data_IF_344596327864
#
_entry.id   IF_344596327864
#
_cell.length_a   1.000
_cell.length_b   1.000
_cell.length_c   1.000
_cell.angle_alpha   90.00
_cell.angle_beta   90.00
_cell.angle_gamma   90.00
#
_symmetry.space_group_name_H-M   'P 1'
#
loop_
_entity.id
_entity.type
_entity.pdbx_description
1 polymer ?
#
# COMPACT_ATOMS: atom_id res chain seq x y z
N UNK A 1 9.50 24.28 -8.41
CA UNK A 1 8.90 22.92 -7.76
C UNK A 1 7.39 23.18 -8.21
N UNK A 2 6.74 22.67 -8.82
CA UNK A 2 5.01 23.49 -8.95
C UNK A 2 4.89 22.45 -7.86
N UNK A 3 3.54 23.49 -6.93
CA UNK A 3 3.36 22.37 -5.91
C UNK A 3 1.85 21.38 -6.52
N UNK A 4 2.49 20.12 -6.35
CA UNK A 4 1.77 18.95 -6.64
C UNK A 4 0.29 19.23 -6.33
N UNK A 5 -0.58 19.44 -6.92
CA UNK A 5 -1.70 19.98 -6.77
C UNK A 5 -2.88 18.33 -6.75
N UNK A 6 -3.27 18.30 -5.31
CA UNK A 6 -3.66 17.22 -5.09
C UNK A 6 -3.88 16.87 -3.35
N UNK A 7 -4.18 15.84 -2.94
CA UNK A 7 -3.80 15.22 -1.33
C UNK A 7 -3.08 15.00 -1.21
N UNK A 8 -2.19 15.04 0.14
CA UNK A 8 -1.26 14.74 0.49
C UNK A 8 -1.30 14.00 1.92
N UNK A 9 -0.22 13.04 2.43
CA UNK A 9 -0.15 12.81 3.86
C UNK A 9 0.45 13.62 4.63
N UNK A 10 0.46 13.90 5.44
CA UNK A 10 0.79 14.98 6.31
C UNK A 10 0.58 14.88 8.17
N UNK A 11 1.70 15.24 8.42
CA UNK A 11 1.43 14.22 10.07
C UNK A 11 1.41 15.69 10.70
N UNK A 12 1.45 17.42 10.47
CA UNK A 12 1.63 18.25 10.88
C UNK A 12 3.00 18.70 11.41
N UNK A 13 3.05 20.13 11.50
CA UNK A 13 4.29 20.72 12.25
C UNK A 13 5.45 21.02 10.74
N UNK A 14 6.79 20.62 11.19
CA UNK A 14 7.61 20.30 10.30
C UNK A 14 7.73 18.97 9.52
N UNK A 15 6.62 18.47 9.57
CA UNK A 15 6.85 16.69 8.66
C UNK A 15 6.29 16.99 7.26
N UNK A 16 7.25 16.35 6.35
CA UNK A 16 7.14 16.51 5.18
C UNK A 16 5.60 16.11 4.58
N UNK A 17 4.70 17.11 4.08
CA UNK A 17 3.94 16.55 2.78
C UNK A 17 4.07 15.69 1.94
N UNK A 18 3.68 14.08 1.91
CA UNK A 18 3.71 13.64 1.01
C UNK A 18 2.71 13.44 -0.49
N UNK A 19 2.52 13.57 -1.72
CA UNK A 19 1.60 13.94 -2.54
C UNK A 19 0.90 12.82 -2.77
N UNK A 20 -0.27 12.08 -2.39
CA UNK A 20 -0.78 10.79 -3.19
C UNK A 20 -0.33 10.95 -4.76
N UNK A 21 -0.09 11.54 -5.27
CA UNK A 21 0.63 11.79 -7.01
C UNK A 21 1.49 10.70 -6.71
N UNK A 22 2.42 10.19 -5.84
CA UNK A 22 3.69 9.25 -5.64
C UNK A 22 2.99 8.14 -6.20
N UNK A 23 2.25 7.91 -5.73
CA UNK A 23 1.22 6.44 -5.54
C UNK A 23 0.90 6.27 -7.26
N UNK A 24 0.01 7.32 -7.69
CA UNK A 24 -0.58 6.96 -8.60
C UNK A 24 0.19 6.80 -9.78
N UNK A 25 1.67 7.43 -9.70
CA UNK A 25 2.98 7.49 -10.74
C UNK A 25 3.35 5.58 -10.67
N UNK A 26 3.42 5.23 -9.55
CA UNK A 26 3.81 4.04 -9.40
C UNK A 26 2.71 2.73 -9.81
N UNK A 27 1.88 2.97 -9.92
CA UNK A 27 0.81 2.25 -10.56
C UNK A 27 0.76 2.31 -11.89
N UNK A 28 0.74 3.46 -12.89
CA UNK A 28 1.00 4.10 -13.56
C UNK A 28 2.60 3.45 -14.77
N UNK A 29 3.12 3.46 -14.06
CA UNK A 29 4.56 3.13 -14.18
C UNK A 29 4.66 1.46 -14.35
N UNK A 30 3.95 0.63 -12.94
CA UNK A 30 3.30 -0.85 -13.08
C UNK A 30 2.82 -1.41 -14.53
N UNK A 31 1.69 -0.72 -14.78
CA UNK A 31 0.59 -0.85 -16.43
C UNK A 31 2.09 -0.65 -17.42
N UNK A 32 2.30 0.27 -17.36
CA UNK A 32 3.45 0.55 -18.33
C UNK A 32 4.56 -0.74 -18.85
N UNK A 33 5.18 -1.09 -17.54
CA UNK A 33 6.15 -2.30 -17.56
C UNK A 33 5.34 -3.46 -18.06
N UNK A 34 4.04 -3.71 -17.72
CA UNK A 34 3.15 -4.98 -17.68
C UNK A 34 2.77 -4.69 -19.22
N UNK A 35 2.05 -3.80 -19.57
CA UNK A 35 1.71 -3.75 -20.81
C UNK A 35 3.20 -3.91 -22.40
N UNK A 36 3.99 -4.27 -21.70
CA UNK A 36 5.48 -4.17 -22.22
C UNK A 36 5.83 -5.49 -22.44
N UNK A 37 4.99 -6.66 -21.39
CA UNK A 37 5.32 -8.04 -21.52
C UNK A 37 4.69 -8.47 -22.32
N UNK A 38 5.11 -9.70 -22.91
CA UNK A 38 4.69 -10.10 -24.36
C UNK A 38 3.34 -11.46 -23.39
N UNK A 39 3.31 -11.55 -21.90
CA UNK A 39 2.55 -12.77 -21.51
C UNK A 39 1.47 -12.13 -20.81
N UNK A 40 1.41 -10.61 -20.73
CA UNK A 40 0.33 -9.94 -20.12
C UNK A 40 -0.83 -9.61 -21.29
N UNK A 41 -1.59 -10.79 -21.20
CA UNK A 41 -2.98 -10.30 -21.65
C UNK A 41 -3.63 -9.43 -21.66
N UNK A 42 -4.52 -8.70 -22.42
CA UNK A 42 -5.22 -7.28 -22.71
C UNK A 42 -6.85 -7.96 -22.05
N UNK A 43 -7.11 -6.57 -20.34
CA UNK A 43 -7.97 -7.15 -19.91
C UNK A 43 -7.42 -7.95 -18.65
N UNK A 44 -6.31 -7.51 -18.68
CA UNK A 44 -5.71 -8.24 -17.03
C UNK A 44 -5.98 -7.09 -16.25
N UNK A 45 -6.25 -7.79 -14.89
CA UNK A 45 -6.05 -6.57 -13.53
C UNK A 45 -5.09 -7.48 -12.57
N UNK A 46 -4.14 -6.40 -11.72
CA UNK A 46 -3.58 -6.41 -10.78
C UNK A 46 -4.36 -6.57 -9.40
N UNK A 47 -4.65 -7.69 -8.55
CA UNK A 47 -4.98 -7.44 -7.58
C UNK A 47 -4.22 -7.72 -6.29
N UNK A 48 -3.86 -7.05 -5.56
CA UNK A 48 -3.13 -6.57 -3.99
C UNK A 48 -4.15 -6.97 -2.97
N UNK A 49 -3.72 -7.46 -1.98
CA UNK A 49 -4.59 -7.65 -0.71
C UNK A 49 -3.76 -6.80 0.08
N UNK A 50 -4.04 -5.73 0.83
CA UNK A 50 -3.42 -5.00 2.17
C UNK A 50 -3.39 -5.90 3.42
N UNK A 51 -2.55 -5.37 4.38
CA UNK A 51 -2.16 -6.53 5.89
C UNK A 51 -3.85 -6.33 6.73
N UNK A 52 -3.84 -7.06 7.79
CA UNK A 52 -4.79 -7.10 8.25
C UNK A 52 -4.43 -6.63 9.37
N UNK A 53 -5.22 -5.96 10.63
CA UNK A 53 -4.93 -5.74 11.76
C UNK A 53 -4.44 -7.60 12.18
N UNK A 54 -3.58 -7.41 13.60
CA UNK A 54 -3.02 -8.89 14.52
C UNK A 54 -3.08 -8.39 16.07
N UNK A 55 -3.44 -9.48 16.35
CA UNK A 55 -3.16 -9.27 17.71
C UNK A 55 -2.35 -10.13 18.60
N UNK A 56 -1.51 -10.18 19.81
CA UNK A 56 -0.37 -10.92 20.37
C UNK A 56 -0.67 -11.98 21.22
N UNK A 57 -0.33 -13.06 20.47
CA UNK A 57 -0.67 -14.45 20.42
C UNK A 57 -2.41 -15.12 20.81
N UNK A 58 -2.92 -15.41 22.09
CA UNK A 58 -4.57 -15.52 21.89
C UNK A 58 -5.06 -14.32 22.89
N UNK A 59 -4.34 -12.85 22.90
CA UNK A 59 -4.91 -11.90 23.53
C UNK A 59 -5.63 -11.07 22.92
N UNK A 60 -6.35 -10.44 23.52
CA UNK A 60 -7.27 -8.90 22.84
C UNK A 60 -6.08 -7.51 22.61
N UNK A 61 -4.72 -7.85 22.84
CA UNK A 61 -4.05 -7.02 22.54
C UNK A 61 -3.58 -6.72 21.17
N UNK A 62 -3.86 -5.40 20.72
CA UNK A 62 -2.96 -5.20 19.09
C UNK A 62 -2.36 -4.77 19.00
N UNK A 63 -1.20 -5.61 18.09
CA UNK A 63 -0.34 -5.04 17.33
C UNK A 63 -0.49 -3.49 16.31
N UNK A 64 0.29 -2.75 16.67
CA UNK A 64 0.58 -1.08 15.79
C UNK A 64 0.14 -1.65 14.36
N UNK A 65 -0.60 -1.62 13.37
CA UNK A 65 -0.77 -1.96 12.37
C UNK A 65 0.16 -0.80 11.43
N UNK A 66 0.90 -1.58 10.49
CA UNK A 66 1.70 -1.22 9.47
C UNK A 66 1.05 -2.16 8.16
N UNK A 67 0.88 -1.51 7.20
CA UNK A 67 0.59 -1.82 5.65
C UNK A 67 1.45 -2.79 5.27
N UNK A 68 0.71 -3.39 4.57
CA UNK A 68 1.58 -4.60 3.41
C UNK A 68 2.74 -3.80 2.54
N UNK A 69 4.10 -3.67 2.43
CA UNK A 69 5.09 -3.06 1.20
C UNK A 69 4.78 -2.67 0.02
N UNK A 70 4.07 -3.86 -0.67
CA UNK A 70 3.49 -3.44 -2.22
C UNK A 70 2.22 -2.73 -2.50
N UNK A 71 1.49 -3.26 -1.50
CA UNK A 71 0.24 -2.48 -1.34
C UNK A 71 0.60 -1.06 -0.86
N UNK A 72 1.04 -0.70 -0.21
CA UNK A 72 1.69 0.87 0.10
C UNK A 72 2.11 1.65 -0.53
N UNK A 73 3.29 0.84 -1.73
CA UNK A 73 3.73 1.11 -2.84
C UNK A 73 2.56 1.51 -3.93
N UNK A 74 1.75 1.26 -4.08
CA UNK A 74 0.75 0.80 -4.84
C UNK A 74 -0.24 1.80 -4.75
N UNK A 75 -0.80 1.75 -3.61
CA UNK A 75 -1.69 2.71 -2.94
C UNK A 75 -1.50 3.96 -1.67
N UNK A 76 -0.68 3.85 -1.25
CA UNK A 76 -0.23 4.88 0.23
C UNK A 76 -1.45 4.47 1.54
N UNK A 77 -2.58 3.51 0.75
CA UNK A 77 -3.61 3.16 2.32
C UNK A 77 -2.98 2.38 3.36
N UNK A 78 -3.83 3.10 4.71
CA UNK A 78 -2.78 3.60 6.13
C UNK A 78 -3.86 2.18 6.51
N UNK A 79 -5.19 1.73 6.19
CA UNK A 79 -6.54 1.52 7.44
C UNK A 79 -5.95 0.09 6.86
N UNK A 80 -6.54 -0.86 7.46
CA UNK A 80 -6.40 -2.46 7.88
C UNK A 80 -7.21 -2.66 6.66
N UNK A 81 -7.04 -4.55 6.54
CA UNK A 81 -8.05 -4.62 5.81
C UNK A 81 -8.78 -4.44 4.40
N UNK A 82 -7.83 -4.03 3.68
CA UNK A 82 -8.45 -3.13 2.47
C UNK A 82 -7.50 -4.11 1.34
N UNK A 83 -8.23 -3.91 -0.03
CA UNK A 83 -8.41 -4.78 -1.15
C UNK A 83 -7.85 -3.23 -2.14
N UNK A 84 -6.64 -3.26 -3.43
CA UNK A 84 -7.00 -2.74 -4.27
C UNK A 84 -6.25 -3.44 -5.69
N UNK A 85 -7.27 -2.88 -6.59
CA UNK A 85 -6.84 -3.35 -8.28
C UNK A 85 -6.46 -2.23 -9.10
N UNK A 86 -6.02 -2.66 -10.27
CA UNK A 86 -5.22 -2.02 -11.28
C UNK A 86 -6.03 -2.12 -12.34
N UNK A 87 -6.27 -1.92 -13.00
CA UNK A 87 -6.63 -2.52 -14.70
C UNK A 87 -5.57 -1.82 -15.71
N UNK A 88 -4.87 -3.03 -16.18
CA UNK A 88 -3.52 -2.98 -16.43
C UNK A 88 -3.50 -2.03 -18.02
N UNK A 89 -4.64 -2.06 -18.76
CA UNK A 89 -4.84 -1.23 -19.96
C UNK A 89 -5.31 0.10 -19.87
N UNK A 90 -5.77 -0.18 -18.78
CA UNK A 90 -6.65 2.02 -18.68
C UNK A 90 -5.71 2.23 -17.74
N UNK A 91 -4.86 1.48 -16.23
CA UNK A 91 -4.46 2.05 -15.48
C UNK A 91 -5.54 2.45 -14.02
N UNK A 92 -6.67 2.16 -14.64
CA UNK A 92 -7.93 2.49 -13.54
C UNK A 92 -7.50 2.11 -12.15
N UNK A 93 -7.64 2.25 -11.21
CA UNK A 93 -7.23 1.44 -9.88
C UNK A 93 -9.16 1.78 -8.77
N UNK A 94 -9.07 0.80 -8.37
CA UNK A 94 -10.12 0.86 -7.70
C UNK A 94 -9.85 0.42 -6.23
N UNK A 95 -10.18 0.70 -4.96
CA UNK A 95 -9.63 0.82 -3.93
C UNK A 95 -10.98 -0.52 -3.16
N UNK A 96 -10.63 -1.07 -2.52
CA UNK A 96 -11.81 -1.84 -1.77
C UNK A 96 -11.70 -1.73 -0.43
N UNK A 97 -12.79 -0.72 0.78
CA UNK A 97 -12.14 -0.54 1.80
C UNK A 97 -13.45 -1.44 2.50
N UNK A 98 -13.25 -1.47 3.96
CA UNK A 98 -14.21 -2.73 4.83
C UNK A 98 -15.02 -2.02 4.95
N UNK A 99 -16.61 -2.90 5.07
CA UNK A 99 -17.95 -2.07 5.51
C UNK A 99 -17.90 -2.28 7.07
N UNK A 100 -17.74 -1.21 7.94
CA UNK A 100 -17.86 -1.29 9.08
C UNK A 100 -19.03 -0.95 9.85
N UNK A 101 -18.88 -1.67 10.76
CA UNK A 101 -20.51 -1.93 12.06
C UNK A 101 -20.70 -0.27 12.18
N UNK A 102 -21.72 -0.30 12.96
CA UNK A 102 -21.91 1.51 13.35
C UNK A 102 -21.53 1.23 14.84
N UNK A 103 -21.02 0.02 15.63
CA UNK A 103 -20.20 0.37 16.96
C UNK A 103 -19.08 0.90 16.75
N UNK A 104 -18.43 0.76 15.50
CA UNK A 104 -16.73 1.22 15.11
C UNK A 104 -16.61 2.61 15.54
N UNK A 105 -17.84 3.67 15.14
CA UNK A 105 -18.07 4.47 15.64
C UNK A 105 -17.71 5.50 16.94
N UNK A 106 -18.53 4.02 17.75
CA UNK A 106 -18.37 4.51 19.13
C UNK A 106 -16.64 4.31 19.51
N UNK A 107 -16.07 3.06 19.38
CA UNK A 107 -14.40 2.72 19.88
C UNK A 107 -13.39 3.09 18.83
N UNK A 108 -13.39 3.27 17.75
CA UNK A 108 -12.49 3.44 16.66
C UNK A 108 -12.42 4.92 15.84
N UNK A 109 -13.65 5.33 16.26
CA UNK A 109 -13.77 6.96 15.54
C UNK A 109 -14.49 7.00 14.31
N UNK A 110 -14.48 8.13 13.59
CA UNK A 110 -15.63 8.29 12.64
C UNK A 110 -15.54 7.06 11.81
N UNK A 111 -16.77 6.20 11.25
CA UNK A 111 -16.90 5.83 9.55
C UNK A 111 -17.07 6.92 8.51
N UNK A 112 -16.27 6.75 7.59
CA UNK A 112 -15.91 7.76 6.80
C UNK A 112 -16.66 6.61 5.12
N UNK A 113 -17.46 7.93 4.06
CA UNK A 113 -17.90 7.10 3.31
C UNK A 113 -16.77 6.97 2.01
N UNK A 114 -17.54 5.95 1.07
CA UNK A 114 -16.15 5.84 0.19
C UNK A 114 -15.56 6.82 -0.71
N UNK A 115 -16.34 7.59 -0.87
CA UNK A 115 -15.95 9.05 -1.77
C UNK A 115 -14.86 9.59 -0.30
N UNK A 116 -15.11 9.68 0.54
CA UNK A 116 -13.69 10.13 1.34
C UNK A 116 -12.48 9.55 1.04
N UNK A 117 -12.48 8.30 0.81
CA UNK A 117 -11.55 7.16 0.45
C UNK A 117 -11.04 7.90 -0.68
N UNK A 118 -11.62 8.13 -1.19
CA UNK A 118 -11.68 8.32 -2.78
C UNK A 118 -10.72 9.71 -2.88
N UNK A 119 -11.54 10.46 -2.61
CA UNK A 119 -10.90 12.17 -2.53
C UNK A 119 -9.25 11.78 -1.51
N UNK A 120 -9.46 11.21 -0.46
CA UNK A 120 -8.11 10.77 0.33
C UNK A 120 -7.36 10.45 -0.45
N UNK A 121 -7.17 9.09 -1.23
CA UNK A 121 -6.58 8.19 -1.91
C UNK A 121 -6.22 8.81 -3.47
N UNK A 122 -6.97 9.23 -3.65
CA UNK A 122 -6.56 9.83 -5.10
C UNK A 122 -6.98 8.97 -6.04
N UNK A 123 -7.53 7.81 -6.01
CA UNK A 123 -8.21 6.60 -6.87
C UNK A 123 -9.28 6.54 -7.52
N UNK A 124 -9.14 6.38 -8.74
CA UNK A 124 -10.67 6.43 -9.24
C UNK A 124 -12.03 5.91 -9.32
N UNK A 125 -11.87 4.95 -8.15
CA UNK A 125 -13.21 4.35 -7.57
C UNK A 125 -12.91 3.55 -6.18
N UNK A 126 -14.26 3.71 -5.71
CA UNK A 126 -13.43 2.90 -3.94
C UNK A 126 -15.15 2.32 -3.69
N UNK A 127 -14.69 0.72 -3.54
CA UNK A 127 -15.65 -0.39 -3.19
C UNK A 127 -15.68 -0.47 -2.13
N UNK A 128 -16.58 -1.72 -1.60
CA UNK A 128 -16.56 -2.47 -0.13
C UNK A 128 -15.95 -3.77 -0.48
N UNK A 129 -15.22 -4.20 0.76
CA UNK A 129 -14.56 -5.52 0.39
C UNK A 129 -15.69 -6.66 0.26
N UNK A 130 -17.13 -6.64 1.00
CA UNK A 130 -17.89 -7.77 0.32
C UNK A 130 -18.40 -7.58 -0.90
N UNK A 131 -18.11 -6.68 -1.82
CA UNK A 131 -18.35 -6.53 -2.90
C UNK A 131 -17.08 -6.75 -4.04
N UNK A 132 -16.01 -7.21 -3.72
CA UNK A 132 -14.78 -7.24 -4.94
C UNK A 132 -15.06 -8.41 -5.88
N UNK A 133 -15.78 -9.71 -6.09
CA UNK A 133 -16.09 -10.49 -6.42
C UNK A 133 -17.22 -10.23 -7.38
N UNK A 134 -17.94 -9.27 -6.97
CA UNK A 134 -18.88 -9.12 -7.77
C UNK A 134 -18.86 -7.56 -9.02
N UNK A 135 -17.72 -6.97 -8.22
CA UNK A 135 -17.15 -5.84 -8.88
C UNK A 135 -16.41 -6.11 -10.21
N UNK A 136 -15.76 -7.35 -9.81
CA UNK A 136 -14.51 -7.90 -10.93
C UNK A 136 -15.13 -8.75 -11.65
N UNK A 137 -16.47 -9.94 -11.50
CA UNK A 137 -17.05 -10.17 -12.20
C UNK A 137 -17.62 -8.97 -13.43
N UNK A 138 -18.17 -7.81 -12.55
CA UNK A 138 -19.12 -7.38 -13.87
C UNK A 138 -17.74 -6.06 -14.54
N UNK A 139 -16.24 -6.32 -14.39
CA UNK A 139 -15.23 -6.14 -15.34
C UNK A 139 -14.83 -6.98 -16.47
N UNK A 140 -15.59 -7.91 -16.01
CA UNK A 140 -14.77 -9.36 -17.22
C UNK A 140 -13.23 -9.48 -17.26
N UNK A 141 -12.69 -9.09 -16.47
CA UNK A 141 -11.13 -9.18 -16.83
C UNK A 141 -10.79 -10.99 -17.33
N UNK A 142 -9.78 -10.59 -18.49
CA UNK A 142 -8.76 -11.88 -18.96
C UNK A 142 -8.16 -12.65 -17.59
N UNK A 143 -7.63 -12.25 -16.69
CA UNK A 143 -6.98 -12.78 -16.14
C UNK A 143 -6.38 -11.75 -14.86
N UNK A 144 -6.99 -12.48 -13.65
CA UNK A 144 -6.34 -11.39 -12.45
C UNK A 144 -4.80 -11.96 -11.90
N UNK A 145 -3.82 -10.75 -11.82
CA UNK A 145 -2.50 -10.64 -11.92
C UNK A 145 -2.32 -10.64 -10.26
N UNK A 146 -1.56 -11.46 -9.53
CA UNK A 146 -1.98 -11.60 -8.13
C UNK A 146 0.13 -11.41 -7.92
N UNK A 147 -0.11 -11.23 -6.49
CA UNK A 147 1.88 -11.28 -5.92
C UNK A 147 1.55 -12.53 -5.44
N UNK A 148 2.44 -13.25 -6.04
CA UNK A 148 3.15 -14.13 -5.62
C UNK A 148 5.23 -14.45 -5.81
N UNK A 149 5.86 -14.42 -5.11
CA UNK A 149 7.25 -14.42 -5.11
C UNK A 149 7.95 -14.67 -3.86
N UNK A 150 9.10 -15.08 -4.22
CA UNK A 150 10.26 -15.59 -2.71
C UNK A 150 11.18 -14.02 -2.87
N UNK A 151 10.95 -13.45 -1.31
CA UNK A 151 12.23 -12.30 -0.77
C UNK A 151 13.07 -13.06 -0.67
N UNK A 152 14.62 -12.83 -0.91
CA UNK A 152 15.52 -12.86 -1.14
C UNK A 152 16.14 -12.99 0.38
N UNK A 153 16.06 -12.24 1.06
CA UNK A 153 16.71 -11.58 2.17
C UNK A 153 16.47 -12.88 3.05
N UNK A 154 14.48 -12.83 3.19
CA UNK A 154 13.90 -13.55 4.29
C UNK A 154 13.53 -14.99 4.12
N UNK A 155 13.76 -14.99 2.45
CA UNK A 155 13.11 -16.64 2.19
C UNK A 155 11.62 -16.80 2.37
N UNK A 156 10.92 -15.60 2.92
CA UNK A 156 9.77 -15.94 2.73
C UNK A 156 8.53 -15.27 1.36
N UNK A 157 7.71 -16.34 0.99
CA UNK A 157 6.95 -16.14 0.11
C UNK A 157 6.03 -15.22 0.00
N UNK A 158 5.48 -14.26 -1.02
CA UNK A 158 4.62 -13.27 -0.53
C UNK A 158 3.05 -13.69 -0.47
N UNK A 159 2.38 -13.39 0.23
CA UNK A 159 1.36 -13.89 0.40
C UNK A 159 0.54 -13.65 -0.58
N UNK A 160 -0.46 -14.28 -1.56
CA UNK A 160 -1.11 -13.89 -2.60
C UNK A 160 -2.67 -13.51 -2.21
N UNK A 161 -2.99 -12.36 -2.92
CA UNK A 161 -4.42 -12.32 -2.31
C UNK A 161 -5.50 -13.19 -2.71
N UNK A 162 -6.36 -13.07 -2.07
CA UNK A 162 -7.17 -13.94 -2.30
C UNK A 162 -8.68 -13.90 -1.55
N UNK A 163 -9.86 -13.80 -2.10
CA UNK A 163 -11.41 -13.31 -1.05
C UNK A 163 -12.06 -14.23 -2.07
N UNK A 164 -13.19 -14.19 -1.62
CA UNK A 164 -14.49 -15.80 -1.48
C UNK A 164 -15.09 -15.44 -2.96
N UNK A 165 -15.06 -16.11 -3.92
CA UNK A 165 -14.77 -16.09 -5.03
C UNK A 165 -14.05 -16.13 -6.11
N UNK A 166 -12.60 -15.78 -5.73
CA UNK A 166 -11.72 -15.62 -6.75
C UNK A 166 -11.51 -17.04 -7.45
N UNK A 167 -12.00 -18.06 -7.09
CA UNK A 167 -11.89 -19.35 -7.99
C UNK A 167 -12.46 -18.85 -8.71
N UNK A 168 -13.92 -18.20 -9.70
CA UNK A 168 -14.64 -18.12 -10.81
C UNK A 168 -13.34 -17.40 -11.66
N UNK A 169 -12.05 -16.43 -11.68
CA UNK A 169 -11.41 -16.16 -12.30
C UNK A 169 -10.28 -16.59 -12.78
N UNK A 170 -9.47 -16.84 -13.49
CA UNK A 170 -8.22 -17.22 -14.12
C UNK A 170 -7.27 -16.29 -13.49
N UNK A 171 -6.28 -16.98 -12.78
CA UNK A 171 -5.12 -16.22 -11.53
C UNK A 171 -3.92 -16.54 -12.46
N UNK A 172 -3.25 -16.00 -12.52
CA UNK A 172 -2.03 -15.80 -12.84
C UNK A 172 -0.81 -14.83 -11.35
N UNK A 173 -0.23 -15.94 -10.78
CA UNK A 173 0.73 -15.19 -9.71
C UNK A 173 1.88 -15.63 -9.86
N UNK A 174 2.37 -15.68 -11.12
CA UNK A 174 4.03 -15.50 -11.63
C UNK A 174 4.16 -14.42 -12.25
N UNK A 175 3.77 -13.65 -13.14
CA UNK A 175 4.30 -12.12 -13.59
C UNK A 175 4.14 -11.15 -12.91
N UNK A 176 3.48 -10.94 -11.83
CA UNK A 176 3.10 -9.49 -11.09
C UNK A 176 4.19 -9.58 -10.48
N UNK A 177 4.98 -10.52 -9.44
CA UNK A 177 6.37 -10.18 -8.37
C UNK A 177 7.71 -9.99 -9.31
N UNK A 178 7.82 -10.25 -10.23
CA UNK A 178 9.14 -9.83 -10.42
C UNK A 178 9.11 -8.19 -11.63
N UNK A 179 7.97 -7.91 -11.82
CA UNK A 179 7.80 -6.39 -12.44
C UNK A 179 7.34 -5.40 -11.46
N UNK A 180 6.32 -5.72 -10.40
CA UNK A 180 6.47 -4.62 -9.35
C UNK A 180 7.82 -4.51 -8.86
N UNK A 181 8.28 -5.92 -8.54
CA UNK A 181 10.02 -5.76 -7.93
C UNK A 181 10.86 -4.40 -8.60
N UNK A 182 10.93 -4.78 -9.64
CA UNK A 182 11.89 -4.09 -10.85
C UNK A 182 11.14 -2.34 -11.02
N UNK A 183 9.61 -2.46 -10.63
CA UNK A 183 9.44 -1.11 -10.43
C UNK A 183 9.79 0.11 -9.08
N UNK A 184 10.40 -1.23 -8.09
CA UNK A 184 10.65 -0.38 -6.53
C UNK A 184 11.97 -0.75 -6.50
N UNK A 185 12.74 -1.69 -7.67
CA UNK A 185 14.31 -1.05 -7.25
C UNK A 185 14.68 0.02 -7.64
N UNK A 186 13.51 0.85 -8.45
CA UNK A 186 14.04 2.85 -8.90
C UNK A 186 13.41 3.21 -8.56
N UNK A 187 13.18 4.56 -7.79
CA UNK A 187 12.92 5.13 -6.90
C UNK A 187 12.25 6.37 -8.09
N UNK A 188 10.82 7.24 -7.97
CA UNK A 188 10.79 8.04 -8.40
C UNK A 188 11.37 9.55 -7.75
N UNK A 189 11.64 10.06 -8.35
CA UNK A 189 11.92 11.81 -7.45
C UNK A 189 10.71 11.89 -6.53
N UNK A 190 9.66 12.11 -6.45
CA UNK A 190 8.94 11.78 -5.14
C UNK A 190 9.04 10.64 -4.19
N UNK A 191 9.57 9.58 -4.61
CA UNK A 191 10.13 8.74 -3.47
C UNK A 191 11.59 9.37 -3.04
N UNK A 192 12.35 10.09 -3.69
CA UNK A 192 13.82 10.17 -3.26
C UNK A 192 13.30 11.15 -2.38
N UNK A 193 12.28 12.32 -2.61
CA UNK A 193 12.26 12.96 -1.59
C UNK A 193 11.83 12.69 0.07
N UNK A 194 10.81 11.52 -0.25
CA UNK A 194 10.58 11.00 0.89
C UNK A 194 11.89 10.07 1.35
N UNK A 195 12.33 9.74 1.17
CA UNK A 195 14.07 8.88 1.67
C UNK A 195 15.31 10.21 1.79
N UNK A 196 15.44 11.41 1.33
CA UNK A 196 15.76 12.74 1.52
C UNK A 196 15.46 12.97 3.11
N UNK A 197 13.86 13.62 3.49
CA UNK A 197 13.30 14.00 4.57
C UNK A 197 13.76 12.13 5.48
N UNK A 198 14.01 11.18 5.53
CA UNK A 198 13.98 10.04 6.63
C UNK A 198 15.01 10.41 6.41
N UNK A 199 16.33 10.71 5.71
CA UNK A 199 17.90 10.47 6.40
C UNK A 199 18.28 12.04 6.75
N UNK A 200 17.46 13.30 6.57
CA UNK A 200 17.24 14.22 7.55
C UNK A 200 17.22 13.95 8.93
N UNK A 201 16.28 13.17 9.36
CA UNK A 201 15.53 13.60 10.65
C UNK A 201 15.95 12.21 11.17
N UNK A 202 16.70 11.40 10.70
CA UNK A 202 17.50 9.96 11.51
C UNK A 202 19.03 10.65 11.52
N UNK A 203 19.58 11.83 10.57
CA UNK A 203 20.92 12.38 10.81
C UNK A 203 21.06 13.12 12.10
N UNK A 204 19.51 14.22 12.18
CA UNK A 204 19.65 14.85 13.31
C UNK A 204 19.63 14.20 14.90
N UNK A 205 18.70 12.80 14.55
CA UNK A 205 18.41 12.05 15.83
C UNK A 205 19.91 11.84 16.29
N UNK A 206 20.78 10.91 15.04
CA UNK A 206 21.82 10.62 15.48
C UNK A 206 22.99 11.35 16.29
N UNK A 207 22.72 12.66 15.51
CA UNK A 207 23.59 14.06 16.24
C UNK A 207 23.44 14.14 18.00
N UNK A 208 21.71 14.36 18.02
CA UNK A 208 21.59 14.00 19.55
C UNK A 208 22.00 12.97 20.19
N UNK A 209 21.83 12.12 19.91
CA UNK A 209 22.31 10.77 20.43
C UNK A 209 23.65 11.30 21.10
N UNK A 210 24.77 10.97 20.13
CA UNK A 210 26.01 11.95 20.10
C UNK A 210 26.39 12.79 21.31
N UNK A 211 25.37 13.85 21.22
CA UNK A 211 25.15 14.99 22.22
C UNK A 211 24.89 14.28 23.46
N UNK A 212 23.87 13.70 23.97
CA UNK A 212 23.04 13.47 24.95
C UNK A 212 24.20 12.26 25.64
N UNK A 213 24.69 11.19 25.04
CA UNK A 213 25.28 10.04 25.96
C UNK A 213 26.33 10.27 26.94
N UNK A 214 26.68 9.42 27.86
CA UNK A 214 27.49 9.77 29.01
C UNK A 214 27.98 8.54 29.67
N UNK A 215 28.91 8.21 30.58
CA UNK A 215 29.61 7.22 30.90
C UNK A 215 28.36 6.92 32.09
N UNK A 216 27.76 5.71 31.85
CA UNK A 216 27.03 4.87 32.90
C UNK A 216 25.78 5.15 32.54
N UNK A 217 25.15 5.36 30.88
CA UNK A 217 23.61 5.19 30.41
C UNK A 217 23.66 3.96 30.26
N UNK A 218 22.74 3.56 30.20
CA UNK A 218 22.54 1.48 29.50
C UNK A 218 21.74 2.31 28.06
N UNK A 219 21.99 1.17 26.72
CA UNK A 219 22.18 1.42 25.86
C UNK A 219 20.37 2.31 25.07
N UNK A 220 19.58 1.08 25.83
CA UNK A 220 18.19 1.68 25.63
C UNK A 220 17.89 3.31 26.13
N UNK A 221 18.78 3.79 26.56
CA UNK A 221 18.55 5.08 27.17
C UNK A 221 18.68 5.94 25.48
N UNK A 222 19.33 5.54 25.05
CA UNK A 222 19.93 6.22 23.38
C UNK A 222 19.01 5.46 22.59
N UNK A 223 18.07 4.68 22.90
CA UNK A 223 17.02 4.17 21.15
C UNK A 223 16.08 5.09 20.84
N UNK A 224 15.97 5.81 22.14
CA UNK A 224 14.41 6.19 22.17
C UNK A 224 14.50 7.84 21.59
#
# INVERSE_FOLDING_TARGET
MAAATGPSFWLGNETLKVPLALFALNRQRLCERLRKNPAVQAGSIVVLQGGEETQRYCTDTGVLFRQESFFHWAFGVTEPGCYGVIDVDTGKSTLFVPRLPASHATWMGKIHSKEHFKEKYAVDDVQYVDEIASVLTSQKPSVLLTLRGVNTDSGSVCREASFDGISKFEVNNTILHPEIVECRVFKTDMELEVLRYTNKISSEAHREVMKAVKVGMKEYELER
#
